data_IF_414937964759
#
_entry.id   IF_414937964759
#
_cell.length_a   1.000
_cell.length_b   1.000
_cell.length_c   1.000
_cell.angle_alpha   90.00
_cell.angle_beta   90.00
_cell.angle_gamma   90.00
#
_symmetry.space_group_name_H-M   'P 1'
#
loop_
_entity.id
_entity.type
_entity.pdbx_description
1 polymer ?
#
# COMPACT_ATOMS: atom_id res chain seq x y z
N UNK A 1 -5.04 -12.49 -4.07
CA UNK A 1 -5.80 -13.47 -4.06
C UNK A 1 -4.87 -14.32 -3.85
N UNK A 2 -4.83 -15.15 -2.91
CA UNK A 2 -3.68 -16.28 -2.71
C UNK A 2 -4.68 -17.71 -3.28
N UNK A 3 -3.54 -18.39 -4.75
CA UNK A 3 -4.22 -19.06 -5.40
C UNK A 3 -2.58 -20.51 -5.47
N UNK A 4 -2.15 -20.91 -4.17
CA UNK A 4 -1.65 -22.00 -4.37
C UNK A 4 -1.70 -23.45 -4.35
N UNK A 5 -3.29 -23.15 -4.07
CA UNK A 5 -3.47 -24.54 -3.94
C UNK A 5 -4.62 -24.81 -4.81
N UNK A 6 -4.90 -23.94 -5.98
CA UNK A 6 -5.28 -24.38 -7.19
C UNK A 6 -4.46 -24.57 -8.36
N UNK A 7 -3.07 -23.84 -8.57
CA UNK A 7 -2.07 -23.39 -9.73
C UNK A 7 -1.41 -25.65 -9.42
N UNK A 8 -1.00 -25.90 -10.61
CA UNK A 8 -0.94 -27.07 -11.01
C UNK A 8 0.52 -26.97 -11.61
N UNK A 9 1.47 -28.07 -11.58
CA UNK A 9 2.81 -27.88 -12.58
C UNK A 9 2.30 -27.97 -14.18
N UNK A 10 2.61 -27.18 -14.91
CA UNK A 10 2.25 -27.24 -16.25
C UNK A 10 0.83 -26.12 -16.77
N UNK A 11 0.62 -26.53 -17.79
CA UNK A 11 -0.38 -25.32 -18.18
C UNK A 11 -1.84 -24.74 -17.19
N UNK A 12 -1.72 -23.67 -16.63
CA UNK A 12 -2.89 -23.18 -16.02
C UNK A 12 -3.97 -22.38 -16.89
N UNK A 13 -5.13 -22.40 -16.44
CA UNK A 13 -6.25 -21.20 -17.12
C UNK A 13 -6.73 -20.64 -16.19
N UNK A 14 -6.63 -19.35 -16.24
CA UNK A 14 -7.18 -18.15 -15.36
C UNK A 14 -8.77 -17.96 -16.10
N UNK A 15 -9.62 -17.69 -15.67
CA UNK A 15 -10.89 -17.06 -15.86
C UNK A 15 -11.45 -15.92 -15.28
N UNK A 16 -11.49 -15.00 -15.67
CA UNK A 16 -11.62 -13.40 -15.25
C UNK A 16 -13.44 -13.41 -15.46
N UNK A 17 -14.65 -13.48 -14.43
CA UNK A 17 -15.61 -13.21 -14.70
C UNK A 17 -15.86 -11.95 -14.28
N UNK A 18 -16.07 -10.93 -14.82
CA UNK A 18 -16.55 -9.31 -14.55
C UNK A 18 -18.45 -9.33 -14.47
N UNK A 19 -18.37 -9.37 -13.41
CA UNK A 19 -19.95 -8.76 -13.18
C UNK A 19 -20.48 -7.54 -13.49
N UNK A 20 -21.66 -7.25 -14.20
CA UNK A 20 -22.40 -5.79 -14.21
C UNK A 20 -22.20 -5.43 -13.08
N UNK A 21 -22.16 -4.14 -12.78
CA UNK A 21 -22.17 -3.23 -11.58
C UNK A 21 -23.81 -2.80 -11.48
N UNK A 22 -24.50 -2.56 -12.82
CA UNK A 22 -26.06 -2.06 -12.24
C UNK A 22 -26.23 -3.64 -11.77
N UNK A 23 -26.42 -4.62 -12.39
CA UNK A 23 -26.89 -5.79 -12.33
C UNK A 23 -26.84 -6.29 -10.31
N UNK A 24 -25.61 -5.65 -9.74
CA UNK A 24 -25.36 -6.01 -8.65
C UNK A 24 -25.89 -5.06 -7.45
N UNK A 25 -25.91 -3.55 -8.37
CA UNK A 25 -27.02 -2.97 -7.08
C UNK A 25 -28.17 -3.29 -7.45
N UNK A 26 -28.91 -3.14 -8.58
CA UNK A 26 -30.13 -3.47 -8.60
C UNK A 26 -30.55 -4.90 -7.37
N UNK A 27 -29.48 -6.32 -7.53
CA UNK A 27 -29.87 -7.17 -6.29
C UNK A 27 -29.73 -6.92 -5.23
N UNK A 28 -28.79 -5.97 -4.74
CA UNK A 28 -28.30 -5.70 -3.21
C UNK A 28 -28.57 -4.26 -2.66
N UNK A 29 -29.64 -3.20 -3.39
CA UNK A 29 -30.39 -2.39 -3.15
C UNK A 29 -30.70 -2.62 -1.42
N UNK A 30 -30.61 -2.00 -0.63
CA UNK A 30 -31.71 -2.76 0.29
C UNK A 30 -33.33 -2.38 0.18
N UNK A 31 -33.89 -2.75 1.09
CA UNK A 31 -35.33 -2.44 0.30
C UNK A 31 -35.70 -1.11 1.43
N UNK A 32 -36.78 -0.67 1.12
CA UNK A 32 -37.04 1.03 1.21
C UNK A 32 -37.29 1.11 2.76
N UNK A 33 -36.24 1.80 3.64
CA UNK A 33 -36.50 2.20 4.83
C UNK A 33 -34.82 1.89 5.79
N UNK A 34 -34.53 1.63 4.95
CA UNK A 34 -32.36 1.27 5.27
C UNK A 34 -31.83 2.13 4.35
N UNK A 35 -32.03 2.44 3.49
CA UNK A 35 -31.57 3.32 2.34
C UNK A 35 -30.39 4.47 2.53
N UNK A 36 -29.39 4.62 2.45
CA UNK A 36 -28.44 5.93 2.49
C UNK A 36 -29.10 6.65 1.38
N UNK A 37 -30.06 7.61 1.52
CA UNK A 37 -30.77 8.45 0.94
C UNK A 37 -29.75 9.77 -0.15
N UNK A 38 -28.94 8.89 -0.74
CA UNK A 38 -28.12 10.41 -1.81
C UNK A 38 -28.33 10.34 -2.80
N UNK A 39 -28.80 10.98 -3.72
CA UNK A 39 -29.21 10.86 -4.95
C UNK A 39 -28.25 11.91 -5.40
N UNK A 40 -27.03 12.06 -6.12
CA UNK A 40 -26.53 13.07 -7.37
C UNK A 40 -27.29 13.35 -8.15
N UNK A 41 -27.56 14.46 -8.63
CA UNK A 41 -28.68 14.46 -9.83
C UNK A 41 -28.21 14.11 -10.89
N UNK A 42 -29.35 13.30 -11.27
CA UNK A 42 -28.69 12.86 -12.77
C UNK A 42 -27.76 11.31 -12.59
N UNK A 43 -27.74 11.19 -11.66
CA UNK A 43 -26.51 9.95 -11.21
C UNK A 43 -27.59 8.67 -11.49
N UNK A 44 -26.97 7.48 -11.54
CA UNK A 44 -27.72 6.33 -11.37
C UNK A 44 -28.39 6.04 -9.99
N UNK A 45 -29.10 5.52 -9.77
CA UNK A 45 -29.59 5.07 -8.38
C UNK A 45 -28.39 3.77 -8.00
N UNK A 46 -28.37 4.02 -6.74
CA UNK A 46 -27.64 2.27 -5.95
C UNK A 46 -26.56 2.80 -6.05
N UNK A 47 -25.53 4.10 -6.59
CA UNK A 47 -23.82 3.94 -7.07
C UNK A 47 -23.49 4.08 -5.75
N UNK A 48 -24.22 4.51 -4.24
CA UNK A 48 -23.56 4.60 -3.08
C UNK A 48 -23.23 2.81 -2.82
N UNK A 49 -23.88 1.98 -2.82
CA UNK A 49 -23.65 0.29 -2.37
C UNK A 49 -22.58 -0.13 -3.13
N UNK A 50 -21.55 0.83 -4.10
CA UNK A 50 -20.38 -0.46 -4.95
C UNK A 50 -19.55 0.57 -4.57
N UNK A 51 -18.41 -0.31 -4.58
CA UNK A 51 -17.31 0.52 -4.51
C UNK A 51 -16.38 0.66 -5.67
N UNK A 52 -17.19 1.28 -6.50
CA UNK A 52 -17.05 2.23 -7.74
C UNK A 52 -16.70 3.57 -8.16
N UNK A 53 -15.93 4.30 -8.71
CA UNK A 53 -15.79 5.77 -8.41
C UNK A 53 -17.00 6.07 -9.02
N UNK A 54 -17.70 7.19 -8.06
CA UNK A 54 -19.18 7.63 -8.42
C UNK A 54 -19.47 8.39 -9.54
N UNK A 55 -18.43 9.61 -10.03
CA UNK A 55 -18.48 9.79 -10.88
C UNK A 55 -18.85 8.84 -12.56
N UNK A 56 -18.56 7.54 -12.79
CA UNK A 56 -19.06 6.34 -13.13
C UNK A 56 -19.97 6.52 -14.01
N UNK A 57 -20.79 7.00 -12.98
CA UNK A 57 -23.15 6.23 -12.37
C UNK A 57 -23.45 7.75 -13.24
N UNK A 58 -22.44 8.79 -13.75
CA UNK A 58 -22.86 9.95 -13.83
C UNK A 58 -23.54 11.30 -13.20
N UNK A 59 -24.29 12.17 -14.08
CA UNK A 59 -25.20 13.31 -12.79
C UNK A 59 -25.59 14.74 -14.31
N UNK A 60 -26.09 15.14 -13.57
CA UNK A 60 -26.93 16.00 -14.97
C UNK A 60 -26.46 16.50 -15.86
N UNK A 61 -25.08 16.55 -16.08
CA UNK A 61 -23.89 17.27 -17.43
C UNK A 61 -23.17 16.12 -17.85
N UNK A 62 -23.39 14.66 -17.13
CA UNK A 62 -22.27 13.54 -17.21
C UNK A 62 -23.08 12.24 -17.78
N UNK A 63 -22.03 11.42 -18.57
CA UNK A 63 -23.04 9.90 -19.30
C UNK A 63 -23.02 9.35 -17.72
N UNK A 64 -24.31 8.39 -17.87
CA UNK A 64 -23.92 7.29 -17.42
C UNK A 64 -23.02 6.07 -18.08
N UNK A 65 -22.05 5.80 -17.57
CA UNK A 65 -20.77 4.90 -18.04
C UNK A 65 -20.61 4.35 -16.77
N UNK A 66 -20.74 3.24 -16.10
CA UNK A 66 -20.18 2.61 -15.25
C UNK A 66 -19.42 1.45 -15.68
N UNK A 67 -18.45 1.24 -16.71
CA UNK A 67 -17.94 0.40 -17.49
C UNK A 67 -16.66 -0.50 -16.47
N UNK A 68 -16.54 -1.59 -16.79
CA UNK A 68 -15.41 -2.39 -15.98
C UNK A 68 -14.63 -3.02 -17.03
N UNK A 69 -13.68 -3.41 -16.01
CA UNK A 69 -12.50 -4.41 -17.30
C UNK A 69 -11.17 -4.20 -16.19
N UNK A 70 -10.36 -5.55 -16.98
CA UNK A 70 -9.20 -5.02 -16.33
C UNK A 70 -8.43 -4.18 -17.24
N UNK A 71 -7.92 -3.31 -15.81
CA UNK A 71 -7.11 -1.56 -16.61
C UNK A 71 -5.77 -1.69 -15.95
N UNK A 72 -5.30 -3.02 -15.42
CA UNK A 72 -4.12 -2.82 -15.09
C UNK A 72 -3.14 -4.14 -15.34
N UNK A 73 -2.40 -4.29 -15.20
CA UNK A 73 -1.62 -5.75 -15.51
C UNK A 73 -2.63 -6.67 -14.32
N UNK A 74 -2.23 -7.70 -14.52
CA UNK A 74 -2.58 -9.11 -13.82
C UNK A 74 -1.31 -9.86 -13.90
N UNK A 75 -0.94 -10.50 -12.75
CA UNK A 75 0.27 -11.35 -12.56
C UNK A 75 0.03 -11.91 -11.50
N UNK A 76 1.05 -13.00 -11.60
CA UNK A 76 1.49 -14.04 -10.55
C UNK A 76 2.29 -14.15 -9.76
N UNK A 77 2.31 -13.57 -8.63
CA UNK A 77 3.77 -13.70 -7.79
C UNK A 77 3.80 -15.11 -7.13
N UNK A 78 5.23 -15.42 -6.75
CA UNK A 78 5.19 -16.98 -6.14
C UNK A 78 6.67 -16.69 -5.42
N UNK A 79 6.67 -16.54 -4.02
CA UNK A 79 7.82 -16.79 -3.50
C UNK A 79 7.81 -18.49 -2.66
N UNK A 80 8.74 -18.74 -1.81
CA UNK A 80 8.99 -20.28 -1.23
C UNK A 80 9.30 -19.87 0.10
N UNK A 81 9.78 -18.73 0.77
CA UNK A 81 10.49 -18.91 1.85
C UNK A 81 10.26 -17.29 2.86
N UNK A 82 10.10 -16.21 1.67
CA UNK A 82 9.18 -15.23 2.05
C UNK A 82 9.11 -14.23 1.22
N UNK A 83 8.44 -13.24 1.33
CA UNK A 83 8.25 -12.12 0.25
C UNK A 83 8.47 -10.27 1.35
N UNK A 84 8.64 -9.05 0.58
CA UNK A 84 8.64 -7.93 1.13
C UNK A 84 7.28 -7.93 0.82
N UNK A 85 6.42 -7.47 1.54
CA UNK A 85 4.45 -7.37 0.95
C UNK A 85 4.38 -5.90 0.94
N UNK A 86 5.29 -5.02 2.02
CA UNK A 86 5.33 -3.30 1.67
C UNK A 86 6.30 -2.93 2.20
N UNK A 87 6.58 -1.43 1.77
CA UNK A 87 7.50 -1.02 2.32
C UNK A 87 6.96 0.67 2.24
N UNK A 88 6.93 0.90 3.33
CA UNK A 88 6.49 2.41 4.15
C UNK A 88 7.32 3.58 4.66
N UNK A 89 7.78 4.63 4.07
CA UNK A 89 8.35 5.96 4.54
C UNK A 89 7.88 6.80 5.11
N UNK A 90 7.92 7.27 6.30
CA UNK A 90 7.56 8.11 6.76
C UNK A 90 9.19 9.19 6.42
N UNK A 91 8.47 10.63 7.05
CA UNK A 91 9.34 11.47 6.86
C UNK A 91 9.00 12.47 7.81
N UNK A 92 10.38 13.35 8.76
CA UNK A 92 9.66 14.82 9.33
C UNK A 92 10.88 15.27 9.06
N UNK A 93 10.62 16.68 9.16
CA UNK A 93 11.17 17.88 8.31
C UNK A 93 11.71 18.50 9.53
N UNK A 94 13.04 18.65 10.33
CA UNK A 94 13.38 19.77 11.13
C UNK A 94 14.73 20.59 11.04
N UNK A 95 14.58 21.83 10.79
CA UNK A 95 15.60 22.87 11.01
C UNK A 95 16.80 22.19 9.55
N UNK A 96 15.77 22.40 8.76
CA UNK A 96 16.31 22.02 7.09
C UNK A 96 17.14 20.73 6.92
N UNK A 97 16.57 20.01 7.46
CA UNK A 97 17.23 18.35 7.24
C UNK A 97 16.04 17.94 6.99
N UNK A 98 15.66 16.25 6.49
CA UNK A 98 14.72 15.03 6.73
C UNK A 98 15.30 14.23 7.30
N UNK A 99 14.69 13.64 8.29
CA UNK A 99 14.43 12.48 9.08
C UNK A 99 13.29 11.33 8.28
N UNK A 100 14.09 10.07 7.63
CA UNK A 100 13.25 9.51 7.34
C UNK A 100 12.76 8.26 8.15
N UNK A 101 12.18 7.63 8.04
CA UNK A 101 12.24 6.38 8.90
C UNK A 101 11.53 5.61 8.03
N UNK A 102 11.54 3.78 7.78
CA UNK A 102 11.17 2.99 6.72
C UNK A 102 10.77 1.78 7.91
N UNK A 103 9.63 1.58 7.59
CA UNK A 103 8.55 0.06 8.24
C UNK A 103 8.21 -0.37 6.77
N UNK A 104 8.19 -2.04 7.46
CA UNK A 104 8.29 -3.34 6.30
C UNK A 104 7.61 -3.81 6.44
N UNK A 105 7.19 -4.72 5.81
CA UNK A 105 5.91 -5.79 6.39
C UNK A 105 6.47 -6.76 5.39
N UNK A 106 6.78 -8.33 5.59
CA UNK A 106 7.29 -9.41 5.30
C UNK A 106 6.08 -10.53 5.44
N UNK A 107 6.03 -11.17 4.29
CA UNK A 107 5.20 -12.15 4.00
C UNK A 107 5.72 -13.54 4.36
N UNK A 108 4.83 -14.41 4.81
CA UNK A 108 5.70 -15.55 5.02
C UNK A 108 4.51 -16.70 4.43
N UNK A 109 5.37 -18.00 3.71
CA UNK A 109 4.29 -18.63 3.21
C UNK A 109 3.84 -19.30 4.44
N UNK A 110 2.16 -19.60 4.16
CA UNK A 110 1.33 -20.55 5.13
C UNK A 110 1.76 -21.58 4.70
N UNK A 111 1.76 -22.79 5.46
CA UNK A 111 1.55 -24.08 5.16
C UNK A 111 0.15 -24.38 5.15
N UNK A 112 -0.44 -24.49 3.69
CA UNK A 112 -1.87 -24.91 3.47
C UNK A 112 -1.96 -26.32 4.00
N UNK A 113 -3.10 -26.51 4.81
CA UNK A 113 -3.73 -27.77 5.12
C UNK A 113 -4.54 -27.95 3.98
N UNK A 114 -4.72 -28.91 3.83
CA UNK A 114 -5.54 -29.57 2.86
C UNK A 114 -7.23 -29.09 2.86
N UNK A 115 -7.48 -28.53 1.60
CA UNK A 115 -8.93 -27.91 1.69
C UNK A 115 -9.01 -26.35 2.30
N UNK A 116 -7.91 -26.07 2.99
CA UNK A 116 -8.66 -24.58 3.53
C UNK A 116 -7.61 -23.44 2.81
N UNK A 117 -8.52 -21.90 2.82
CA UNK A 117 -7.49 -21.00 2.05
C UNK A 117 -6.91 -20.32 3.13
N UNK A 118 -5.66 -20.54 2.85
CA UNK A 118 -4.18 -20.24 3.15
C UNK A 118 -4.94 -18.63 3.60
N UNK A 119 -4.73 -18.34 4.95
CA UNK A 119 -4.56 -16.80 5.43
C UNK A 119 -3.10 -16.57 5.48
N UNK A 120 -2.39 -15.13 4.69
CA UNK A 120 -1.52 -14.90 4.52
C UNK A 120 -1.08 -14.31 5.90
N UNK A 121 0.09 -15.00 6.79
CA UNK A 121 0.52 -14.19 8.24
C UNK A 121 2.03 -12.80 7.70
N UNK A 122 1.71 -11.59 7.91
CA UNK A 122 2.57 -10.55 7.62
C UNK A 122 3.46 -10.53 9.24
N UNK A 123 4.48 -10.15 8.72
CA UNK A 123 5.54 -9.82 10.29
C UNK A 123 5.64 -8.25 9.89
N UNK A 124 5.79 -7.91 10.80
CA UNK A 124 6.45 -5.91 11.13
C UNK A 124 7.30 -6.07 11.47
N UNK A 125 8.87 -5.94 10.78
CA UNK A 125 10.39 -6.07 11.36
C UNK A 125 10.46 -4.67 12.01
N UNK A 126 10.51 -4.98 13.39
CA UNK A 126 10.61 -3.77 13.86
C UNK A 126 12.28 -3.37 13.48
N UNK A 127 12.63 -2.01 13.63
CA UNK A 127 13.47 -1.17 12.97
C UNK A 127 14.61 -1.07 14.22
N UNK A 128 14.87 -1.63 15.24
CA UNK A 128 15.78 -1.59 15.74
C UNK A 128 16.63 -2.80 16.73
N UNK A 129 17.79 -3.05 17.18
CA UNK A 129 18.12 -4.18 17.00
C UNK A 129 17.32 -4.77 18.57
N UNK A 130 17.01 -3.91 19.32
CA UNK A 130 16.58 -4.13 20.27
C UNK A 130 15.10 -5.00 20.79
N UNK A 131 14.05 -4.15 19.30
CA UNK A 131 13.29 -4.79 19.32
C UNK A 131 12.99 -6.21 18.66
N UNK A 132 12.69 -7.43 19.62
CA UNK A 132 11.97 -8.26 19.00
C UNK A 132 10.99 -8.44 17.57
N UNK A 133 11.21 -9.23 16.36
CA UNK A 133 9.86 -9.03 15.72
C UNK A 133 8.90 -9.14 16.29
N UNK A 134 8.43 -8.61 15.74
CA UNK A 134 6.54 -7.92 16.61
C UNK A 134 5.54 -9.01 15.52
N UNK A 135 5.49 -10.21 15.75
CA UNK A 135 4.29 -10.56 15.01
C UNK A 135 2.81 -10.01 14.91
N UNK A 136 2.35 -9.71 14.51
CA UNK A 136 0.97 -8.89 14.19
C UNK A 136 0.23 -10.03 13.87
N UNK A 137 -0.20 -10.67 14.35
CA UNK A 137 -1.24 -11.96 13.84
C UNK A 137 -2.25 -10.72 13.75
N UNK A 138 -2.96 -10.50 12.17
CA UNK A 138 -3.97 -10.52 12.27
C UNK A 138 -5.07 -11.39 11.83
N UNK A 139 -4.97 -12.62 12.02
CA UNK A 139 -5.97 -14.09 11.84
C UNK A 139 -5.88 -14.74 13.49
N UNK A 140 -6.92 -15.11 13.27
CA UNK A 140 -7.24 -16.22 14.58
C UNK A 140 -7.16 -17.31 14.08
N UNK A 141 -5.82 -17.74 15.17
CA UNK A 141 -5.99 -19.55 15.53
C UNK A 141 -4.77 -19.54 14.83
N UNK A 142 -4.01 -20.83 16.01
CA UNK A 142 -3.07 -21.38 16.04
C UNK A 142 -1.36 -21.23 16.30
N UNK A 143 -1.14 -21.25 17.34
CA UNK A 143 0.41 -21.39 18.14
C UNK A 143 1.41 -22.46 16.96
N UNK A 144 1.70 -22.11 15.33
CA UNK A 144 2.88 -22.97 15.14
C UNK A 144 4.10 -22.67 15.37
N UNK A 145 5.01 -22.85 15.77
CA UNK A 145 6.57 -22.80 16.77
C UNK A 145 7.31 -22.36 15.83
N UNK A 146 7.24 -23.34 14.31
CA UNK A 146 8.04 -23.12 13.44
C UNK A 146 7.88 -22.16 12.05
N UNK A 147 7.05 -21.08 12.64
CA UNK A 147 7.27 -19.75 11.97
C UNK A 147 8.08 -18.80 12.75
N UNK A 148 8.37 -19.07 14.09
CA UNK A 148 8.88 -18.15 15.06
C UNK A 148 10.47 -18.18 14.28
N UNK A 149 10.61 -19.14 14.30
CA UNK A 149 12.09 -19.61 14.41
C UNK A 149 12.79 -19.29 12.69
N UNK A 150 12.33 -19.22 12.06
CA UNK A 150 12.41 -18.67 10.46
C UNK A 150 12.55 -16.81 10.87
N UNK A 151 11.40 -16.24 11.47
CA UNK A 151 11.90 -15.15 11.75
C UNK A 151 12.74 -14.03 12.26
N UNK A 152 13.43 -15.17 13.40
CA UNK A 152 14.96 -14.44 13.98
C UNK A 152 15.94 -14.62 12.90
N UNK A 153 16.10 -15.02 11.62
CA UNK A 153 17.02 -14.97 10.90
C UNK A 153 16.58 -14.38 9.79
N UNK A 154 15.38 -13.35 9.40
CA UNK A 154 15.09 -13.03 8.48
C UNK A 154 15.73 -11.26 8.60
N UNK A 155 16.47 -10.69 7.80
CA UNK A 155 16.83 -9.20 8.02
C UNK A 155 16.85 -8.34 6.62
N UNK A 156 15.97 -6.76 7.08
CA UNK A 156 15.69 -6.73 5.97
C UNK A 156 17.27 -5.19 5.69
N UNK A 157 17.85 -4.98 4.46
CA UNK A 157 18.66 -3.81 4.78
C UNK A 157 18.02 -2.79 3.97
N UNK A 158 18.06 -1.46 4.11
CA UNK A 158 17.37 -0.33 3.45
C UNK A 158 18.68 0.77 3.17
N UNK A 159 18.43 1.00 1.98
CA UNK A 159 19.38 1.96 1.19
C UNK A 159 18.54 3.20 0.26
N UNK A 160 18.80 4.27 0.62
CA UNK A 160 18.33 5.45 0.15
C UNK A 160 19.09 5.93 -0.93
N UNK A 161 18.89 6.09 -2.39
CA UNK A 161 19.92 6.92 -3.16
C UNK A 161 18.89 7.79 -3.73
N UNK A 162 19.80 9.40 -3.26
CA UNK A 162 19.52 10.46 -3.63
C UNK A 162 19.53 10.39 -4.94
N UNK A 163 19.18 11.91 -5.33
CA UNK A 163 18.65 12.46 -7.41
C UNK A 163 20.27 12.19 -7.65
N UNK A 164 21.47 12.28 -6.86
CA UNK A 164 22.70 12.69 -7.67
C UNK A 164 23.50 11.48 -7.57
N UNK A 165 23.02 10.68 -6.72
CA UNK A 165 23.22 9.14 -6.92
C UNK A 165 24.29 8.55 -5.89
N UNK A 166 24.19 9.34 -4.53
CA UNK A 166 24.45 8.88 -3.72
C UNK A 166 24.18 7.87 -2.99
N UNK A 167 24.28 7.24 -2.01
CA UNK A 167 23.58 6.03 -1.10
C UNK A 167 24.10 6.32 -0.20
N UNK A 168 23.06 6.42 1.11
CA UNK A 168 23.02 6.40 2.63
C UNK A 168 22.01 5.22 3.11
N UNK A 169 22.69 4.11 4.00
CA UNK A 169 22.10 3.01 4.51
C UNK A 169 21.21 3.52 5.99
N UNK A 170 19.89 3.33 5.62
CA UNK A 170 18.80 3.29 6.92
C UNK A 170 19.79 2.70 8.14
N UNK A 171 19.54 2.90 9.36
CA UNK A 171 20.60 2.55 10.82
C UNK A 171 18.93 2.67 11.73
N UNK A 172 18.77 1.49 12.32
CA UNK A 172 17.66 0.73 12.62
C UNK A 172 16.21 1.81 12.32
N UNK A 173 15.99 1.26 11.21
CA UNK A 173 15.22 2.34 9.91
C UNK A 173 15.08 3.34 9.68
N UNK A 174 16.26 4.33 10.47
CA UNK A 174 16.54 5.33 10.36
C UNK A 174 17.08 6.38 9.21
N UNK A 175 17.07 7.14 8.78
CA UNK A 175 18.07 7.71 7.70
C UNK A 175 17.88 9.27 7.70
N UNK A 176 18.89 9.59 7.57
CA UNK A 176 19.22 11.22 7.93
C UNK A 176 19.20 11.91 7.18
N UNK A 177 18.96 12.81 5.90
CA UNK A 177 19.57 13.39 5.00
C UNK A 177 19.63 14.96 5.04
N UNK A 178 20.81 15.53 5.16
CA UNK A 178 21.43 16.77 5.81
C UNK A 178 20.83 17.89 4.51
N UNK A 179 21.27 17.58 3.52
CA UNK A 179 20.78 18.80 2.87
C UNK A 179 19.88 18.31 1.76
N UNK A 180 18.67 18.23 2.25
CA UNK A 180 17.96 17.64 0.92
C UNK A 180 17.08 18.70 -0.14
N UNK A 181 17.17 17.89 -1.32
CA UNK A 181 16.85 18.33 -2.45
C UNK A 181 14.71 18.13 -2.29
N UNK A 182 14.42 19.90 -1.99
CA UNK A 182 12.98 19.48 -1.64
C UNK A 182 12.28 18.78 -3.10
N UNK A 183 11.18 18.40 -3.20
CA UNK A 183 10.38 18.34 -4.09
C UNK A 183 9.10 18.95 -4.33
N UNK A 184 9.10 20.26 -5.10
CA UNK A 184 8.12 20.86 -5.33
C UNK A 184 6.94 20.28 -6.18
N UNK A 185 5.60 21.59 -6.27
CA UNK A 185 4.93 21.28 -7.53
C UNK A 185 4.97 21.50 -9.15
N UNK A 186 4.42 20.76 -9.33
CA UNK A 186 4.54 21.77 -11.49
C UNK A 186 4.46 23.09 -10.73
N UNK A 187 5.39 23.73 -11.56
CA UNK A 187 5.48 25.36 -12.23
C UNK A 187 6.34 26.15 -10.69
N UNK A 188 6.25 24.98 -9.65
CA UNK A 188 6.96 25.88 -8.21
C UNK A 188 8.34 25.66 -7.97
N UNK A 189 8.93 24.66 -9.06
CA UNK A 189 10.84 24.22 -8.79
C UNK A 189 10.52 22.96 -9.40
N UNK A 190 11.82 22.64 -8.82
CA UNK A 190 11.98 21.24 -9.83
C UNK A 190 11.48 20.08 -8.58
N UNK A 191 11.16 18.72 -8.92
CA UNK A 191 10.94 17.48 -8.95
C UNK A 191 11.52 16.28 -8.48
N UNK A 192 13.07 16.52 -7.79
CA UNK A 192 13.87 15.46 -7.21
C UNK A 192 12.98 14.17 -7.02
N UNK A 193 13.59 13.23 -7.12
CA UNK A 193 13.32 11.92 -6.43
C UNK A 193 13.83 11.35 -6.18
N UNK A 194 13.80 10.87 -4.29
CA UNK A 194 15.02 9.56 -4.02
C UNK A 194 14.86 8.18 -4.58
N UNK A 195 15.08 7.49 -4.38
CA UNK A 195 14.81 5.43 -4.38
C UNK A 195 15.49 5.07 -3.36
N UNK A 196 14.08 4.39 -2.80
CA UNK A 196 14.51 3.86 -1.51
C UNK A 196 14.13 2.32 -1.45
N UNK A 197 15.26 1.87 -1.76
CA UNK A 197 15.79 -0.16 -1.74
C UNK A 197 15.37 -0.63 -0.74
N UNK A 198 14.77 -1.37 -0.38
CA UNK A 198 14.38 -2.51 0.77
C UNK A 198 14.97 -3.90 0.40
N UNK A 199 15.89 -4.77 0.94
CA UNK A 199 16.07 -6.27 0.22
C UNK A 199 16.07 -7.18 1.56
N UNK A 200 15.41 -8.11 1.44
CA UNK A 200 15.08 -9.12 2.14
C UNK A 200 15.99 -10.26 1.93
N UNK A 201 16.64 -10.85 3.25
CA UNK A 201 17.49 -11.81 3.30
C UNK A 201 16.84 -12.74 4.83
N UNK A 202 17.35 -13.86 4.49
CA UNK A 202 16.81 -15.03 5.53
C UNK A 202 18.60 -15.86 5.74
N UNK A 203 18.87 -15.89 6.57
CA UNK A 203 20.50 -16.15 6.93
C UNK A 203 21.22 -16.04 6.08
N UNK A 204 21.19 -14.69 5.62
CA UNK A 204 22.15 -14.28 4.18
C UNK A 204 22.00 -14.25 3.03
N UNK A 205 21.29 -15.25 2.93
CA UNK A 205 20.57 -15.46 1.69
C UNK A 205 19.73 -14.55 1.16
N UNK A 206 19.68 -13.85 -0.26
CA UNK A 206 18.46 -13.02 -0.87
C UNK A 206 17.65 -13.63 -1.33
N UNK A 207 16.19 -13.11 -0.65
CA UNK A 207 14.87 -13.54 -0.94
C UNK A 207 14.33 -12.62 -2.25
N UNK A 208 14.44 -11.07 -1.48
CA UNK A 208 13.34 -10.63 -2.30
C UNK A 208 14.19 -8.82 -2.34
N UNK A 209 13.55 -7.91 -2.94
CA UNK A 209 14.04 -6.54 -2.82
C UNK A 209 12.33 -6.04 -3.55
N UNK A 210 12.24 -4.75 -2.71
CA UNK A 210 11.71 -3.60 -3.41
C UNK A 210 11.73 -1.96 -3.42
N UNK A 211 11.59 -1.52 -4.37
CA UNK A 211 11.76 0.23 -4.76
C UNK A 211 11.08 0.88 -4.30
N UNK A 212 10.95 2.17 -3.52
CA UNK A 212 10.30 3.05 -3.74
C UNK A 212 10.36 4.48 -3.91
N UNK A 213 9.97 5.30 -5.01
CA UNK A 213 10.42 6.40 -5.50
C UNK A 213 9.49 7.33 -4.56
N UNK A 214 10.52 8.80 -3.76
CA UNK A 214 9.97 9.49 -2.64
C UNK A 214 10.46 11.09 -2.80
N UNK A 215 9.60 12.15 -3.16
CA UNK A 215 9.74 13.58 -3.16
C UNK A 215 9.76 13.75 -1.67
N UNK A 216 10.90 14.03 -0.93
CA UNK A 216 11.27 14.98 0.18
C UNK A 216 10.37 16.22 0.31
N UNK A 217 9.21 16.13 0.49
CA UNK A 217 8.28 17.63 1.17
C UNK A 217 7.45 17.37 2.36
N UNK A 218 6.91 18.39 2.82
CA UNK A 218 6.10 18.35 3.62
C UNK A 218 4.63 18.92 3.14
N UNK A 219 3.46 18.63 3.17
CA UNK A 219 2.41 18.80 2.64
C UNK A 219 1.36 18.76 3.92
N UNK A 220 1.08 20.57 4.67
CA UNK A 220 0.66 20.62 5.29
C UNK A 220 -1.14 21.65 5.10
N UNK A 221 -2.42 21.66 5.96
CA UNK A 221 -3.44 22.57 5.58
C UNK A 221 -3.25 23.22 6.51
N UNK A 222 -3.21 24.88 5.82
CA UNK A 222 -3.58 26.02 6.62
C UNK A 222 -5.00 26.12 6.62
N UNK A 223 -4.94 26.52 7.72
CA UNK A 223 -6.64 27.26 8.44
C UNK A 223 -6.85 28.36 9.66
N UNK A 224 -6.08 29.31 8.84
CA UNK A 224 -5.83 30.49 9.83
C UNK A 224 -6.98 30.90 10.06
N UNK A 225 -7.45 31.85 10.68
CA UNK A 225 -8.86 32.89 11.03
C UNK A 225 -8.54 34.75 10.51
N UNK A 226 -9.08 34.95 9.94
CA UNK A 226 -9.05 36.20 9.71
C UNK A 226 -10.37 36.98 10.14
N UNK A 227 -10.59 38.23 9.23
CA UNK A 227 -11.52 38.63 10.25
C UNK A 227 -13.07 38.59 8.97
N UNK A 228 -12.30 37.20 8.41
CA UNK A 228 -14.01 37.46 7.21
C UNK A 228 -14.42 35.86 7.32
N UNK A 229 -13.46 34.94 8.13
CA UNK A 229 -13.59 33.53 8.41
C UNK A 229 -12.09 32.97 8.67
N UNK A 230 -12.28 32.01 7.99
CA UNK A 230 -10.93 30.85 8.17
C UNK A 230 -10.68 30.23 6.69
N UNK A 231 -9.21 29.99 6.22
CA UNK A 231 -8.65 29.96 5.36
C UNK A 231 -8.83 28.60 5.13
N UNK A 232 -8.54 28.03 3.77
CA UNK A 232 -8.23 26.46 3.69
C UNK A 232 -7.55 26.92 2.40
N UNK A 233 -6.04 26.42 2.73
CA UNK A 233 -5.06 26.54 1.63
C UNK A 233 -4.38 24.97 1.91
N UNK A 234 -3.68 24.85 1.19
CA UNK A 234 -2.68 23.27 0.97
C UNK A 234 -1.27 24.07 0.83
N UNK A 235 -0.35 23.80 1.66
CA UNK A 235 0.97 24.46 1.43
C UNK A 235 1.73 23.38 1.85
N UNK A 236 2.86 23.85 1.05
CA UNK A 236 4.44 22.63 0.73
C UNK A 236 5.46 23.31 0.54
N UNK A 237 6.28 22.74 1.43
CA UNK A 237 7.41 23.03 2.11
C UNK A 237 7.54 24.42 2.44
#
# INVERSE_FOLDING_TARGET
ILCTNVLKNGTNNITVKIHSAIAYVNEHVPAAGKEIHYTACGAMEGNQYIRKAHSMFGWDWGPQLPDMGIWRDIFIDSYEKAELSDLHIRQEHIDGKVFLSAETKVMLPEKAQDGEIAEAEYLVLPQSAESNARILKESVGNNDSTLAENADNLEVKITLQTPDGKQISFSDGKCLVEDPKLWWPNGYGAQPLYTVRAELFLGGEFLDAKELRIGLRTLTVSQEKDAWGEEFAFCIN
#
